data_IF_231892607034
#
_entry.id   IF_231892607034
#
_cell.length_a   1.000
_cell.length_b   1.000
_cell.length_c   1.000
_cell.angle_alpha   90.00
_cell.angle_beta   90.00
_cell.angle_gamma   90.00
#
_symmetry.space_group_name_H-M   'P 1'
#
loop_
_entity.id
_entity.type
_entity.pdbx_description
1 polymer ?
#
# COMPACT_ATOMS: atom_id res chain seq x y z
N UNK A 1 -8.31 3.27 13.24
CA UNK A 1 -8.33 3.54 12.27
C UNK A 1 -7.38 3.90 11.02
N UNK A 2 -7.06 3.18 10.12
CA UNK A 2 -6.40 3.34 9.17
C UNK A 2 -6.73 4.98 8.53
N UNK A 3 -5.40 5.32 7.58
CA UNK A 3 -6.22 5.98 6.66
C UNK A 3 -5.06 5.94 5.01
N UNK A 4 -5.87 5.96 4.47
CA UNK A 4 -5.25 5.83 2.99
C UNK A 4 -5.25 7.26 1.92
N UNK A 5 -4.35 7.13 1.09
CA UNK A 5 -4.17 8.39 0.28
C UNK A 5 -3.79 8.08 -1.13
N UNK A 6 -4.03 8.93 -2.14
CA UNK A 6 -3.32 8.65 -3.27
C UNK A 6 -1.54 9.60 -3.65
N UNK A 7 -1.10 8.16 -4.13
CA UNK A 7 0.12 8.99 -4.72
C UNK A 7 0.58 8.80 -6.09
N UNK A 8 1.11 10.43 -7.02
CA UNK A 8 0.71 10.50 -7.98
C UNK A 8 2.68 10.55 -8.70
N UNK A 9 2.80 9.96 -9.39
CA UNK A 9 4.53 10.15 -10.54
C UNK A 9 4.09 10.99 -11.07
N UNK A 10 5.02 12.63 -11.28
CA UNK A 10 4.97 13.76 -11.94
C UNK A 10 5.70 13.41 -13.38
N UNK A 11 6.71 12.41 -12.96
CA UNK A 11 7.35 11.84 -14.46
C UNK A 11 6.64 10.69 -14.96
N UNK A 12 5.95 10.20 -14.91
CA UNK A 12 5.63 9.30 -15.66
C UNK A 12 3.92 8.98 -15.41
N UNK A 13 3.71 9.58 -14.83
CA UNK A 13 1.72 9.63 -14.42
C UNK A 13 1.54 8.24 -13.69
N UNK A 14 1.80 8.05 -13.48
CA UNK A 14 1.69 6.36 -12.62
C UNK A 14 0.89 6.96 -11.60
N UNK A 15 0.08 6.10 -11.03
CA UNK A 15 -0.63 6.78 -9.62
C UNK A 15 -0.89 5.31 -8.53
N UNK A 16 -0.39 5.60 -7.46
CA UNK A 16 -0.82 4.39 -6.37
C UNK A 16 -2.00 3.77 -6.41
N UNK A 17 -3.01 4.70 -6.37
CA UNK A 17 -4.51 4.54 -5.85
C UNK A 17 -4.25 5.08 -4.62
N UNK A 18 -5.34 4.21 -3.52
CA UNK A 18 -5.77 4.68 -2.09
C UNK A 18 -4.76 3.80 -0.87
N UNK A 19 -3.50 3.83 -0.69
CA UNK A 19 -2.68 3.50 0.15
C UNK A 19 -2.28 4.55 1.09
N UNK A 20 -1.96 3.45 2.53
CA UNK A 20 -1.47 4.25 3.62
C UNK A 20 -0.35 4.98 3.80
N UNK A 21 0.57 4.89 2.68
CA UNK A 21 2.00 5.38 2.81
C UNK A 21 3.17 5.46 3.13
N UNK A 22 2.81 4.37 4.57
CA UNK A 22 3.46 4.00 6.06
C UNK A 22 2.54 2.79 6.70
N UNK A 23 3.58 2.37 7.99
CA UNK A 23 2.89 1.51 8.40
C UNK A 23 1.82 1.85 9.52
N UNK A 24 0.52 1.24 9.10
CA UNK A 24 -1.09 1.48 9.18
C UNK A 24 -1.66 0.89 10.27
N UNK A 25 -2.70 0.94 10.48
CA UNK A 25 -3.26 -0.05 11.57
C UNK A 25 -4.77 0.25 11.32
N UNK A 26 -5.86 -0.91 11.19
CA UNK A 26 -7.30 -0.89 11.53
C UNK A 26 -7.61 -1.31 13.21
N UNK A 27 -8.84 -1.86 13.07
CA UNK A 27 -8.97 -2.72 14.21
C UNK A 27 -8.49 -4.15 13.85
N UNK A 28 -8.95 -4.76 12.59
CA UNK A 28 -9.11 -6.03 12.60
C UNK A 28 -7.11 -6.03 11.85
N UNK A 29 -6.82 -5.36 11.20
CA UNK A 29 -5.22 -5.75 10.51
C UNK A 29 -4.83 -4.55 10.84
N UNK A 30 -2.69 -5.05 10.85
CA UNK A 30 -2.38 -3.52 10.41
C UNK A 30 -1.51 -4.16 8.74
N UNK A 31 -1.69 -2.83 7.60
CA UNK A 31 -0.89 -2.96 6.90
C UNK A 31 0.71 -2.01 6.62
N UNK A 32 1.48 -2.70 5.94
CA UNK A 32 2.55 -1.82 5.28
C UNK A 32 2.61 -1.28 3.79
N UNK A 33 2.27 -0.45 3.44
CA UNK A 33 2.76 -0.12 1.99
C UNK A 33 3.83 -0.40 1.55
N UNK A 34 3.91 -1.05 0.68
CA UNK A 34 5.05 -2.33 -0.39
C UNK A 34 4.61 -1.59 -1.37
N UNK A 35 6.02 -2.01 -2.15
CA UNK A 35 5.88 -2.12 -3.63
C UNK A 35 5.62 -3.87 -3.81
N UNK A 36 4.86 -4.03 -4.83
CA UNK A 36 4.98 -5.21 -5.47
C UNK A 36 6.00 -5.45 -6.85
N UNK A 37 7.26 -6.25 -6.62
CA UNK A 37 8.19 -6.15 -7.43
C UNK A 37 7.41 -6.83 -8.98
N UNK A 38 6.05 -8.14 -8.93
CA UNK A 38 5.18 -8.31 -9.59
C UNK A 38 4.77 -7.71 -10.96
N UNK A 39 3.73 -6.81 -10.08
CA UNK A 39 2.65 -5.30 -10.96
C UNK A 39 3.48 -4.30 -10.64
N UNK A 40 4.94 -4.29 -10.40
CA UNK A 40 5.37 -3.01 -10.04
C UNK A 40 4.57 -1.61 -10.01
N UNK A 41 3.63 -2.26 -8.78
CA UNK A 41 2.78 -1.16 -8.10
C UNK A 41 3.10 -1.37 -6.68
N UNK A 42 2.48 0.43 -6.01
CA UNK A 42 2.65 0.58 -4.53
C UNK A 42 1.25 -0.18 -3.96
N UNK A 43 1.07 -0.84 -3.26
CA UNK A 43 0.04 -1.56 -2.59
C UNK A 43 0.24 -1.58 -1.01
N UNK A 44 -1.01 -1.73 -0.36
CA UNK A 44 -1.11 -1.77 1.68
C UNK A 44 -1.03 -3.64 1.25
N UNK A 45 0.06 -4.07 2.10
CA UNK A 45 0.00 -5.42 2.32
C UNK A 45 -0.03 -5.65 3.57
N UNK A 46 -1.02 -6.44 4.17
CA UNK A 46 -1.47 -6.97 5.20
C UNK A 46 -0.10 -7.90 5.86
N UNK A 47 0.43 -6.96 6.87
CA UNK A 47 1.04 -7.73 7.64
C UNK A 47 1.00 -8.47 8.92
N UNK A 48 -0.30 -7.99 9.45
CA UNK A 48 -0.54 -8.63 10.89
C UNK A 48 -1.96 -8.43 11.14
N UNK A 49 -3.07 -9.75 11.77
CA UNK A 49 -4.13 -9.47 11.54
C UNK A 49 -4.34 -9.53 13.31
N UNK A 50 -5.56 -9.09 14.11
CA UNK A 50 -5.89 -9.01 15.04
C UNK A 50 -7.01 -9.80 15.70
N UNK A 51 -7.42 -9.85 14.46
CA UNK A 51 -8.89 -10.62 14.96
C UNK A 51 -8.93 -11.97 14.38
N UNK A 52 -8.74 -13.43 14.86
CA UNK A 52 -8.50 -14.52 14.40
C UNK A 52 -9.57 -14.94 13.90
N UNK A 53 -11.05 -14.47 13.60
CA UNK A 53 -11.92 -15.09 13.61
C UNK A 53 -11.93 -15.12 11.36
N UNK A 54 -10.81 -13.87 11.17
CA UNK A 54 -11.27 -13.63 9.75
C UNK A 54 -9.41 -14.04 9.25
N UNK A 55 -8.68 -14.89 10.24
CA UNK A 55 -7.25 -14.67 9.77
C UNK A 55 -7.07 -15.95 8.16
N UNK A 56 -7.98 -17.04 8.47
CA UNK A 56 -8.06 -17.56 7.00
C UNK A 56 -8.23 -17.23 6.03
N UNK A 57 -8.98 -15.98 6.21
CA UNK A 57 -9.35 -15.18 4.81
C UNK A 57 -8.57 -14.05 4.33
N UNK A 58 -7.81 -13.88 4.59
CA UNK A 58 -6.55 -12.80 4.48
C UNK A 58 -5.28 -13.54 4.52
N UNK A 59 -4.83 -12.81 2.96
CA UNK A 59 -3.46 -13.28 2.58
C UNK A 59 -2.32 -12.71 3.02
N UNK A 60 -1.83 -12.80 4.31
CA UNK A 60 -0.57 -11.99 4.87
C UNK A 60 0.90 -11.92 4.21
N UNK A 61 1.54 -11.06 3.80
CA UNK A 61 2.76 -10.56 3.19
C UNK A 61 2.14 -10.91 1.58
N UNK A 62 1.27 -10.58 1.23
CA UNK A 62 1.23 -11.01 -0.52
C UNK A 62 0.64 -9.91 -1.06
N UNK A 63 0.97 -9.25 -2.05
CA UNK A 63 0.50 -8.04 -2.77
C UNK A 63 -1.80 -8.37 -2.62
N UNK A 64 -2.15 -7.50 -2.95
CA UNK A 64 -3.57 -8.04 -3.08
C UNK A 64 -3.67 -8.29 -4.35
N UNK A 65 -3.88 -7.67 -5.05
CA UNK A 65 -3.37 -7.31 -6.73
C UNK A 65 -3.21 -8.66 -7.31
N UNK A 66 -2.29 -9.15 -7.24
CA UNK A 66 -2.19 -10.26 -8.13
C UNK A 66 -1.63 -11.46 -7.38
N UNK A 67 -1.61 -11.32 -5.53
CA UNK A 67 -1.03 -12.47 -4.70
C UNK A 67 -0.17 -12.84 -4.83
N UNK A 68 1.01 -12.09 -5.71
CA UNK A 68 2.29 -12.48 -5.50
C UNK A 68 3.15 -12.16 -4.19
N UNK A 69 4.52 -13.06 -4.01
CA UNK A 69 4.94 -12.75 -2.48
C UNK A 69 5.94 -11.89 -2.48
N UNK A 70 6.67 -11.31 -3.69
CA UNK A 70 7.68 -10.62 -4.33
C UNK A 70 7.52 -9.13 -3.52
N UNK A 71 6.85 -8.68 -2.39
CA UNK A 71 6.72 -7.58 -2.33
C UNK A 71 7.64 -6.92 -0.90
N UNK A 72 8.35 -5.74 -1.30
CA UNK A 72 9.47 -5.06 -0.39
C UNK A 72 8.81 -3.68 0.21
N UNK A 73 9.22 -3.52 1.23
CA UNK A 73 8.83 -1.82 1.94
C UNK A 73 8.97 -1.12 0.89
N UNK A 74 7.97 0.20 1.19
CA UNK A 74 7.67 1.22 -0.06
C UNK A 74 9.14 2.27 1.22
N UNK A 75 10.09 2.87 0.63
CA UNK A 75 10.73 3.65 1.34
C UNK A 75 9.98 4.94 1.75
N UNK A 76 10.72 5.73 2.49
CA UNK A 76 9.91 7.12 3.19
C UNK A 76 9.96 8.25 2.26
N UNK A 77 10.97 7.92 1.36
CA UNK A 77 11.14 8.89 0.23
C UNK A 77 9.78 8.76 -1.19
N UNK A 78 9.37 7.81 -1.29
CA UNK A 78 8.08 7.53 -2.12
C UNK A 78 8.56 6.74 -3.25
N UNK A 79 9.22 6.49 -3.54
CA UNK A 79 9.88 6.28 -5.07
C UNK A 79 9.20 5.65 -5.89
N UNK A 80 9.16 5.83 -7.34
CA UNK A 80 7.92 5.44 -7.85
C UNK A 80 8.49 4.02 -8.50
N UNK A 81 7.97 3.41 -8.61
CA UNK A 81 8.16 1.59 -9.03
C UNK A 81 8.37 1.64 -10.48
N UNK A 82 7.92 2.35 -11.15
CA UNK A 82 8.09 2.77 -12.73
C UNK A 82 8.83 3.37 -12.96
N UNK A 83 9.40 4.42 -12.65
CA UNK A 83 10.71 5.07 -12.88
C UNK A 83 11.89 5.62 -11.58
N UNK A 84 11.42 5.52 -10.58
CA UNK A 84 12.55 5.84 -9.54
C UNK A 84 11.91 7.15 -9.16
N UNK A 85 11.51 7.90 -9.75
CA UNK A 85 11.92 9.28 -9.79
C UNK A 85 10.34 9.51 -8.18
N UNK A 86 10.72 10.72 -7.42
CA UNK A 86 10.06 10.54 -6.01
C UNK A 86 8.01 10.93 -6.68
N UNK A 87 7.47 9.97 -5.59
CA UNK A 87 6.17 10.52 -6.07
C UNK A 87 5.34 11.63 -5.19
N UNK A 88 4.74 12.29 -5.08
CA UNK A 88 3.59 12.60 -4.52
C UNK A 88 2.55 12.54 -4.01
N UNK A 89 2.12 12.95 -2.91
CA UNK A 89 0.95 13.00 -2.59
C UNK A 89 -0.35 13.77 -2.86
N UNK A 90 -1.24 12.97 -3.91
CA UNK A 90 -2.43 14.18 -4.29
C UNK A 90 -3.23 14.66 -3.39
N UNK A 91 -3.05 16.00 -3.67
CA UNK A 91 -3.75 16.93 -2.80
C UNK A 91 -5.29 17.21 -2.60
N UNK A 92 -5.45 16.72 -3.83
CA UNK A 92 -7.21 16.60 -4.55
C UNK A 92 -7.66 15.47 -4.64
N UNK A 93 -7.02 14.67 -4.26
CA UNK A 93 -7.27 13.09 -3.60
C UNK A 93 -8.00 12.96 -2.17
N UNK A 94 -9.47 13.28 -1.77
CA UNK A 94 -10.37 13.00 -0.22
C UNK A 94 -9.19 11.68 0.44
N UNK A 95 -8.88 12.00 1.73
CA UNK A 95 -8.22 11.16 2.72
C UNK A 95 -9.36 9.87 2.89
N UNK A 96 -8.88 8.62 2.08
CA UNK A 96 -10.05 7.58 3.14
C UNK A 96 -9.50 7.00 4.72
N UNK A 97 -10.29 7.02 5.73
CA UNK A 97 -10.14 6.46 6.49
C UNK A 97 -10.90 4.96 6.15
N UNK A 98 -10.05 3.75 6.74
CA UNK A 98 -9.99 2.50 6.99
C UNK A 98 -10.17 1.72 8.09
N UNK A 99 -11.00 0.71 8.18
CA UNK A 99 -10.89 -0.39 9.54
C UNK A 99 -10.96 -1.44 8.71
#
# INVERSE_FOLDING_TARGET
MGSKHNFICPSCEYESGLVSGQPDSGMMVAVDTMVCQDCQSVVDVVVQIFLDEYAAEIDLNCCPDCRGTRVSPWPSQHPCPKCQEPMVQDSLSPEMLWD
#
